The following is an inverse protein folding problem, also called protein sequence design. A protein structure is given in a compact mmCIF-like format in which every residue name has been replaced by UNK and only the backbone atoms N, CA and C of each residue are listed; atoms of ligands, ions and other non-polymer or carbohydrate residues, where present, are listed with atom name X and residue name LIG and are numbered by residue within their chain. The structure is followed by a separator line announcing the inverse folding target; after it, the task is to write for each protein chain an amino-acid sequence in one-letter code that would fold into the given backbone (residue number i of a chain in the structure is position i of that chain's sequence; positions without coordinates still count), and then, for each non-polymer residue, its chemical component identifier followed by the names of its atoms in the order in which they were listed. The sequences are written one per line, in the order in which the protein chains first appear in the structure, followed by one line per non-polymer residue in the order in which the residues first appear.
data_IF_556741640227
#
_entry.id   IF_556741640227
#
_cell.length_a   1.000
_cell.length_b   1.000
_cell.length_c   1.000
_cell.angle_alpha   90.00
_cell.angle_beta   90.00
_cell.angle_gamma   90.00
#
_symmetry.space_group_name_H-M   'P 1'
#
loop_
_entity.id
_entity.type
_entity.pdbx_description
1 polymer ?
#
# COMPACT_ATOMS: atom_id res chain seq x y z
N UNK A 1 -5.34 -25.14 -15.16
CA UNK A 1 -6.03 -23.52 -14.62
C UNK A 1 -5.51 -22.88 -15.32
N UNK A 2 -5.83 -22.18 -16.34
CA UNK A 2 -5.91 -20.98 -17.21
C UNK A 2 -4.97 -20.09 -16.38
N UNK A 3 -3.95 -19.41 -17.02
CA UNK A 3 -3.48 -18.10 -16.08
C UNK A 3 -3.59 -16.88 -16.88
N UNK A 4 -5.22 -16.27 -16.12
CA UNK A 4 -5.28 -15.76 -15.97
C UNK A 4 -4.77 -13.99 -16.03
N UNK A 5 -4.77 -13.86 -17.52
CA UNK A 5 -4.01 -12.31 -17.98
C UNK A 5 -4.53 -11.23 -17.60
N UNK A 6 -3.83 -10.84 -16.38
CA UNK A 6 -4.35 -9.23 -15.32
C UNK A 6 -4.00 -8.30 -16.04
N UNK A 7 -3.24 -8.54 -17.51
CA UNK A 7 -3.34 -7.19 -18.23
C UNK A 7 -3.68 -7.03 -19.64
N UNK A 8 -4.80 -8.21 -20.13
CA UNK A 8 -5.82 -8.55 -21.16
C UNK A 8 -6.60 -6.79 -21.20
N UNK A 9 -6.75 -6.61 -22.26
CA UNK A 9 -7.40 -5.69 -23.02
C UNK A 9 -6.80 -4.06 -22.38
N UNK A 10 -5.87 -3.99 -21.74
CA UNK A 10 -4.95 -2.78 -21.28
C UNK A 10 -4.79 -2.27 -22.69
N UNK A 11 -4.71 -0.90 -22.62
CA UNK A 11 -4.13 0.05 -24.13
C UNK A 11 -2.64 0.25 -23.40
N UNK A 12 -2.13 0.53 -22.32
CA UNK A 12 -0.91 0.45 -22.15
C UNK A 12 -0.10 -0.76 -21.80
N UNK A 13 1.58 -0.61 -22.08
CA UNK A 13 2.04 -2.45 -21.79
C UNK A 13 2.00 -2.16 -20.45
N UNK A 14 2.21 -3.66 -20.15
CA UNK A 14 2.07 -4.30 -18.54
C UNK A 14 3.69 -3.17 -18.07
N UNK A 15 4.40 -3.19 -18.67
CA UNK A 15 5.69 -3.03 -17.96
C UNK A 15 5.52 -1.34 -17.55
N UNK A 16 4.83 -0.68 -18.53
CA UNK A 16 4.52 1.06 -17.75
C UNK A 16 3.53 0.97 -16.73
N UNK A 17 2.52 0.36 -16.77
CA UNK A 17 1.19 0.15 -15.76
C UNK A 17 1.76 -0.42 -14.90
N UNK A 18 2.60 -1.20 -14.30
CA UNK A 18 3.53 -2.00 -13.18
C UNK A 18 4.85 -0.87 -12.87
N UNK A 19 5.28 -0.31 -13.30
CA UNK A 19 6.31 0.69 -13.31
C UNK A 19 5.65 1.96 -12.56
N UNK A 20 4.74 2.68 -13.22
CA UNK A 20 3.91 3.78 -12.57
C UNK A 20 3.08 3.46 -11.12
N UNK A 21 2.93 2.11 -11.26
CA UNK A 21 2.00 1.41 -9.98
C UNK A 21 2.94 1.34 -8.40
N UNK A 22 4.28 0.89 -9.25
CA UNK A 22 5.54 0.74 -8.18
C UNK A 22 5.82 1.89 -7.98
N UNK A 23 5.77 3.06 -8.42
CA UNK A 23 6.07 4.41 -7.95
C UNK A 23 5.54 5.23 -7.22
N UNK A 24 3.88 4.81 -7.14
CA UNK A 24 3.15 5.62 -6.48
C UNK A 24 3.26 4.67 -4.90
N UNK A 25 3.47 3.31 -4.93
CA UNK A 25 3.03 2.73 -3.74
C UNK A 25 4.65 2.77 -3.12
N UNK A 26 5.41 3.12 -3.79
CA UNK A 26 6.99 3.29 -3.04
C UNK A 26 6.98 4.61 -2.76
N UNK A 27 7.08 5.21 -3.58
CA UNK A 27 7.45 7.08 -3.05
C UNK A 27 6.32 7.45 -2.79
N UNK A 28 6.68 8.95 -2.49
CA UNK A 28 5.46 9.66 -2.00
C UNK A 28 5.33 10.77 -2.87
N UNK A 29 5.06 10.06 -4.03
CA UNK A 29 4.20 10.44 -5.50
C UNK A 29 3.03 11.13 -5.57
N UNK A 30 2.62 12.05 -5.91
CA UNK A 30 0.90 12.54 -6.47
C UNK A 30 1.11 11.15 -8.01
N UNK A 31 -0.42 11.89 -7.99
CA UNK A 31 -0.80 11.00 -9.16
C UNK A 31 -0.94 12.17 -10.17
N UNK A 32 -0.23 13.51 -10.09
CA UNK A 32 -0.25 14.51 -11.16
C UNK A 32 1.55 14.26 -11.11
N UNK A 33 2.47 14.07 -10.31
CA UNK A 33 3.59 14.05 -10.48
C UNK A 33 3.84 13.22 -11.47
N UNK A 34 3.43 11.73 -11.43
CA UNK A 34 3.82 10.41 -11.99
C UNK A 34 3.25 10.84 -13.59
N UNK A 35 1.94 11.78 -13.37
CA UNK A 35 1.81 12.47 -14.86
C UNK A 35 2.57 12.66 -15.43
N UNK A 36 3.34 13.76 -14.85
CA UNK A 36 4.38 14.73 -15.28
C UNK A 36 5.98 14.07 -15.65
N UNK A 37 6.10 12.88 -15.02
CA UNK A 37 7.47 11.85 -14.90
C UNK A 37 6.52 10.97 -16.54
N UNK A 38 5.80 10.70 -16.86
CA UNK A 38 5.44 9.99 -17.63
C UNK A 38 5.30 10.80 -19.35
N UNK A 39 4.93 12.15 -18.78
CA UNK A 39 5.38 13.09 -20.60
C UNK A 39 6.05 13.17 -20.83
N UNK A 40 7.17 13.10 -19.83
CA UNK A 40 8.97 13.15 -20.10
C UNK A 40 9.95 12.18 -20.98
N UNK A 41 8.77 10.99 -20.90
CA UNK A 41 8.82 9.86 -21.42
C UNK A 41 8.07 9.52 -22.68
N UNK A 42 7.56 10.82 -23.05
CA UNK A 42 6.30 10.51 -23.92
C UNK A 42 5.27 10.13 -24.05
N UNK A 43 4.80 9.54 -22.93
CA UNK A 43 3.28 9.13 -22.75
C UNK A 43 2.56 9.91 -22.15
N UNK A 44 1.36 10.54 -22.98
CA UNK A 44 0.41 11.04 -22.50
C UNK A 44 -0.42 10.45 -21.48
N UNK A 45 -0.72 11.00 -20.25
CA UNK A 45 -2.01 9.92 -19.01
C UNK A 45 -2.64 10.70 -18.59
N UNK A 46 -3.56 10.58 -18.65
CA UNK A 46 -4.31 10.88 -17.30
C UNK A 46 -4.34 10.41 -15.56
N UNK A 47 -3.91 11.24 -14.84
CA UNK A 47 -4.13 11.41 -13.43
C UNK A 47 -5.09 10.41 -13.11
N UNK A 48 -6.60 9.91 -13.72
CA UNK A 48 -7.49 9.12 -13.06
C UNK A 48 -6.73 7.79 -14.07
N UNK A 49 -6.13 7.46 -14.81
CA UNK A 49 -5.76 5.99 -15.54
C UNK A 49 -4.79 5.37 -14.94
N UNK A 50 -3.98 6.12 -14.21
CA UNK A 50 -3.22 5.64 -13.17
C UNK A 50 -3.84 5.47 -11.36
N UNK A 51 -4.16 6.37 -10.77
CA UNK A 51 -5.52 5.74 -10.15
C UNK A 51 -6.33 5.03 -10.34
N UNK A 52 -6.62 4.15 -11.21
CA UNK A 52 -7.47 3.43 -11.78
C UNK A 52 -6.55 1.98 -11.25
N UNK A 53 -5.29 2.32 -12.34
CA UNK A 53 -4.38 0.65 -12.20
C UNK A 53 -3.87 0.77 -10.83
N UNK A 54 -3.65 1.61 -9.95
CA UNK A 54 -3.12 1.36 -8.37
C UNK A 54 -4.27 0.48 -7.73
N UNK A 55 -5.47 1.27 -7.66
CA UNK A 55 -6.99 0.56 -7.19
C UNK A 55 -6.99 -1.08 -7.69
N UNK A 56 -6.73 -1.24 -9.14
CA UNK A 56 -6.73 -2.68 -9.27
C UNK A 56 -5.28 -3.73 -9.23
N UNK A 57 -4.23 -3.17 -9.54
CA UNK A 57 -2.94 -3.77 -9.35
C UNK A 57 -2.33 -3.83 -7.89
N UNK A 58 -2.81 -3.00 -6.79
CA UNK A 58 -2.24 -2.80 -5.90
C UNK A 58 -2.20 -3.63 -5.24
N UNK A 59 -3.66 -4.08 -5.22
CA UNK A 59 -4.00 -5.40 -4.04
C UNK A 59 -3.29 -6.40 -4.26
N UNK A 60 -3.05 -6.54 -5.80
CA UNK A 60 -2.45 -8.01 -6.47
C UNK A 60 -1.18 -7.76 -6.50
N UNK A 61 -0.18 -6.58 -6.56
CA UNK A 61 1.15 -6.83 -5.54
C UNK A 61 1.21 -6.80 -4.35
N UNK A 62 0.68 -6.43 -3.47
CA UNK A 62 0.86 -6.36 -2.37
C UNK A 62 0.64 -7.97 -1.63
N UNK A 63 -0.37 -8.61 -2.26
CA UNK A 63 -0.47 -10.17 -1.97
C UNK A 63 0.66 -11.18 -2.75
N UNK A 64 1.45 -10.45 -3.48
CA UNK A 64 2.21 -11.36 -4.43
C UNK A 64 3.46 -10.92 -3.46
N UNK A 65 3.92 -9.31 -3.05
CA UNK A 65 4.95 -9.16 -2.27
C UNK A 65 4.75 -9.37 -1.16
N UNK A 66 3.72 -9.93 -0.48
CA UNK A 66 3.64 -10.21 1.09
C UNK A 66 4.24 -11.19 1.43
N UNK A 67 4.57 -12.63 0.14
CA UNK A 67 5.38 -13.57 0.64
C UNK A 67 6.52 -14.03 0.56
N UNK A 68 7.24 -12.57 0.13
CA UNK A 68 8.75 -12.28 -0.01
C UNK A 68 9.06 -11.35 1.29
N UNK A 69 8.55 -10.56 2.09
CA UNK A 69 8.29 -9.76 2.78
C UNK A 69 9.39 -10.68 4.06
N UNK A 70 10.43 -10.31 4.54
CA UNK A 70 11.34 -10.70 5.53
C UNK A 70 10.40 -11.03 6.79
N UNK A 71 10.36 -11.94 7.61
CA UNK A 71 9.38 -12.24 8.96
C UNK A 71 9.79 -10.97 9.74
N UNK A 72 9.29 -10.61 10.62
CA UNK A 72 8.98 -9.86 11.81
C UNK A 72 9.86 -10.66 12.96
N UNK A 73 10.72 -8.97 13.66
CA UNK A 73 11.23 -10.49 14.90
C UNK A 73 10.50 -10.02 15.82
N UNK A 74 10.83 -10.57 17.42
CA UNK A 74 9.91 -10.66 18.73
C UNK A 74 9.77 -9.45 19.31
N UNK A 75 11.12 -8.57 18.66
CA UNK A 75 11.21 -7.22 19.45
C UNK A 75 10.35 -5.87 18.42
N UNK A 76 9.32 -5.42 18.43
CA UNK A 76 8.42 -4.32 17.77
C UNK A 76 8.36 -3.58 18.68
N UNK A 77 7.76 -2.54 17.90
CA UNK A 77 7.29 -0.97 18.37
C UNK A 77 5.88 -0.38 18.49
N UNK A 78 5.05 -0.15 19.25
CA UNK A 78 3.56 0.77 18.28
C UNK A 78 3.73 1.93 18.61
N UNK A 79 2.92 2.06 17.27
CA UNK A 79 2.99 4.02 17.67
C UNK A 79 1.21 4.06 16.98
N UNK A 80 0.79 5.50 17.20
CA UNK A 80 -0.40 5.99 17.18
C UNK A 80 -0.01 7.45 16.67
N UNK A 81 -0.86 7.66 15.23
CA UNK A 81 -0.63 9.22 15.04
C UNK A 81 -1.70 9.41 14.08
N UNK A 82 -2.54 10.59 14.27
CA UNK A 82 -3.37 11.26 13.45
C UNK A 82 -3.68 11.39 12.30
N UNK A 83 -4.74 11.08 11.23
CA UNK A 83 -3.99 11.71 9.59
C UNK A 83 -5.55 11.86 9.10
N UNK A 84 -5.44 13.11 8.22
CA UNK A 84 -6.80 13.00 7.92
C UNK A 84 -7.27 12.16 6.23
N UNK A 85 -8.56 12.00 6.54
CA UNK A 85 -9.13 11.09 5.43
C UNK A 85 -10.29 11.73 5.13
N UNK A 86 -10.19 12.47 3.70
CA UNK A 86 -11.34 13.26 3.09
C UNK A 86 -11.97 13.75 3.91
N UNK A 87 -10.56 15.19 4.77
CA UNK A 87 -11.12 16.10 5.73
C UNK A 87 -11.37 15.84 7.18
N UNK A 88 -11.73 13.89 7.36
CA UNK A 88 -11.84 13.85 8.60
C UNK A 88 -10.97 13.35 9.29
N UNK A 89 -10.21 13.56 10.74
CA UNK A 89 -8.95 13.21 11.55
C UNK A 89 -9.61 11.93 11.88
N UNK A 90 -8.75 10.95 11.63
CA UNK A 90 -8.30 9.23 12.09
C UNK A 90 -7.06 8.88 12.74
N UNK A 91 -7.72 7.92 13.39
CA UNK A 91 -6.60 7.48 14.47
C UNK A 91 -5.85 6.32 13.72
N UNK A 92 -4.13 5.83 13.11
CA UNK A 92 -3.81 4.81 12.26
C UNK A 92 -2.63 4.43 13.90
N UNK A 93 -3.15 3.42 13.75
CA UNK A 93 -2.45 2.11 14.44
C UNK A 93 -0.89 2.02 13.38
N UNK A 94 -0.04 1.82 14.36
CA UNK A 94 1.32 1.04 13.45
C UNK A 94 1.98 0.30 14.32
N UNK A 95 2.42 -0.38 13.64
CA UNK A 95 3.28 -1.64 14.19
C UNK A 95 5.00 -1.86 13.14
N UNK A 96 5.99 -1.51 14.15
CA UNK A 96 7.33 -1.65 13.26
C UNK A 96 8.23 -2.56 14.34
N UNK A 97 8.89 -3.63 13.51
CA UNK A 97 10.09 -4.51 13.87
C UNK A 97 11.24 -3.61 14.28
N UNK A 98 11.96 -3.79 15.49
CA UNK A 98 13.62 -3.31 15.40
C UNK A 98 14.29 -3.17 14.22
N UNK A 99 14.03 -3.95 13.09
CA UNK A 99 14.53 -3.14 11.66
C UNK A 99 14.40 -2.38 11.03
N UNK A 100 12.79 -1.98 11.28
CA UNK A 100 12.09 -0.92 10.67
C UNK A 100 10.99 -1.73 9.88
N UNK A 101 10.43 -3.15 9.83
CA UNK A 101 9.66 -3.54 9.11
C UNK A 101 8.37 -3.30 9.74
N UNK A 102 6.92 -3.27 8.70
CA UNK A 102 5.68 -3.17 9.16
C UNK A 102 5.30 -4.41 9.34
N UNK A 103 5.11 -4.54 10.54
CA UNK A 103 4.32 -5.56 11.07
C UNK A 103 2.77 -5.52 10.67
N UNK A 104 1.82 -4.18 11.19
CA UNK A 104 0.85 -4.40 10.39
C UNK A 104 0.39 -2.51 10.80
N UNK A 105 -0.95 -2.60 10.48
CA UNK A 105 -1.70 -0.84 10.77
C UNK A 105 -3.08 -1.39 10.70
N UNK A 106 -3.58 0.05 11.52
CA UNK A 106 -5.17 -0.20 11.59
C UNK A 106 -5.72 1.48 11.79
N UNK A 107 -6.45 1.61 10.73
CA UNK A 107 -7.17 2.88 10.83
C UNK A 107 -8.79 2.86 11.54
N UNK A 108 -8.59 3.72 12.65
CA UNK A 108 -9.81 3.61 13.41
C UNK A 108 -10.42 5.28 13.09
N UNK A 109 -12.25 5.40 13.16
CA UNK A 109 -12.67 6.70 13.19
C UNK A 109 -12.26 7.87 14.65
N UNK A 110 -12.15 6.39 15.98
CA UNK A 110 -11.83 6.91 17.43
C UNK A 110 -10.93 6.51 17.96
N UNK A 111 -10.31 6.92 18.77
CA UNK A 111 -9.63 6.65 19.86
C UNK A 111 -9.97 5.88 20.96
N UNK A 112 -10.07 4.63 21.09
CA UNK A 112 -10.73 3.54 21.52
C UNK A 112 -10.55 2.48 22.17
N UNK A 113 -10.53 1.96 23.42
CA UNK A 113 -9.55 0.33 23.82
C UNK A 113 -10.33 -0.76 22.90
N UNK A 114 -11.49 -0.67 22.44
CA UNK A 114 -11.44 -1.36 21.18
C UNK A 114 -11.03 -1.97 19.98
N UNK A 115 -10.69 -0.57 19.49
CA UNK A 115 -9.72 -0.34 18.27
C UNK A 115 -8.61 -0.94 18.59
N UNK A 116 -7.92 0.29 19.96
CA UNK A 116 -6.68 -0.84 20.39
C UNK A 116 -6.40 -2.25 20.46
N UNK A 117 -7.33 -3.16 20.98
CA UNK A 117 -7.44 -4.20 21.01
C UNK A 117 -7.37 -5.17 19.77
N UNK A 118 -8.14 -4.57 18.97
CA UNK A 118 -8.47 -4.68 17.63
C UNK A 118 -7.17 -4.83 16.79
N UNK A 119 -6.36 -4.18 16.89
CA UNK A 119 -4.70 -3.82 16.24
C UNK A 119 -3.78 -4.62 16.67
N UNK A 120 -3.98 -5.09 18.18
CA UNK A 120 -2.96 -5.86 18.73
C UNK A 120 -3.82 -7.02 18.78
N UNK A 121 -4.46 -7.68 18.63
CA UNK A 121 -5.18 -8.72 18.04
C UNK A 121 -4.47 -9.37 16.19
N UNK A 122 -4.62 -8.43 15.74
CA UNK A 122 -4.06 -8.76 14.32
C UNK A 122 -2.49 -8.29 14.18
N UNK A 123 -2.40 -7.74 14.76
CA UNK A 123 -0.49 -7.59 15.06
C UNK A 123 0.09 -9.25 15.41
N UNK A 124 -0.17 -9.51 17.13
CA UNK A 124 0.47 -10.77 17.46
C UNK A 124 -0.25 -11.70 16.93
N UNK A 125 -1.25 -12.07 15.96
CA UNK A 125 -1.41 -13.25 14.49
C UNK A 125 -0.45 -13.11 13.37
N UNK A 126 0.25 -11.86 13.14
CA UNK A 126 1.35 -11.75 12.12
C UNK A 126 2.39 -13.06 12.61
N UNK A 127 3.41 -13.83 11.47
CA UNK A 127 3.82 -14.37 11.84
C UNK A 127 5.08 -13.57 11.87
N UNK A 128 6.40 -14.34 13.02
CA UNK A 128 6.94 -13.65 13.54
C UNK A 128 8.18 -14.88 13.23
N UNK A 129 9.37 -14.56 13.10
CA UNK A 129 10.20 -15.80 13.24
C UNK A 129 11.58 -15.36 14.04
#
# INVERSE_FOLDING_TARGET
MEKQNLFKWKHYQPDIILLTVRWYLRYNLSFRDLVEMMEERGLSLAHTTIMRWVHQYGPELDKRVRRHLKSTNDSWRVDETYVKVKGQWMYLYRAVDSKGNTIDFHLSKTRDHRAAKRFFKKALRSFHA
#
